data_IF_202244288424
#
_entry.id   IF_202244288424
#
_cell.length_a   1.000
_cell.length_b   1.000
_cell.length_c   1.000
_cell.angle_alpha   90.00
_cell.angle_beta   90.00
_cell.angle_gamma   90.00
#
_symmetry.space_group_name_H-M   'P 1'
#
loop_
_entity.id
_entity.type
_entity.pdbx_description
1 polymer ?
#
# COMPACT_ATOMS: atom_id res chain seq x y z
N UNK A 1 39.06 -52.26 -50.76
CA UNK A 1 39.77 -51.33 -50.25
C UNK A 1 39.23 -50.68 -49.24
N UNK A 2 39.11 -51.01 -47.32
CA UNK A 2 38.58 -49.90 -46.52
C UNK A 2 39.14 -49.40 -46.01
N UNK A 3 38.71 -47.60 -46.02
CA UNK A 3 39.54 -46.74 -45.47
C UNK A 3 38.62 -46.20 -44.21
N UNK A 4 39.19 -46.31 -43.17
CA UNK A 4 38.54 -46.34 -41.59
C UNK A 4 39.17 -44.82 -41.51
N UNK A 5 37.38 -44.10 -40.89
CA UNK A 5 37.50 -42.73 -40.47
C UNK A 5 38.60 -42.09 -39.36
N UNK A 6 39.55 -41.34 -38.88
CA UNK A 6 39.91 -40.86 -38.27
C UNK A 6 39.27 -40.27 -36.81
N UNK A 7 39.57 -40.17 -35.61
CA UNK A 7 39.21 -39.81 -34.37
C UNK A 7 39.21 -38.79 -34.19
N UNK A 8 38.29 -37.64 -34.20
CA UNK A 8 38.77 -36.11 -33.25
C UNK A 8 38.26 -36.37 -31.96
N UNK A 9 39.55 -36.17 -31.37
CA UNK A 9 39.80 -35.41 -30.21
C UNK A 9 38.62 -34.15 -29.55
N UNK A 10 38.16 -34.59 -28.72
CA UNK A 10 37.08 -33.21 -28.37
C UNK A 10 38.13 -33.08 -26.73
N UNK A 11 38.74 -31.95 -27.30
CA UNK A 11 38.84 -30.72 -25.85
C UNK A 11 38.28 -30.68 -25.20
N UNK A 12 38.34 -31.02 -23.62
CA UNK A 12 37.48 -30.28 -22.67
C UNK A 12 37.99 -29.14 -22.59
N UNK A 13 36.81 -28.00 -22.92
CA UNK A 13 36.91 -26.56 -21.78
C UNK A 13 36.83 -26.58 -20.73
N UNK A 14 37.78 -26.61 -20.00
CA UNK A 14 37.70 -26.45 -18.66
C UNK A 14 37.13 -24.89 -18.05
N UNK A 15 35.54 -24.98 -18.22
CA UNK A 15 34.88 -23.81 -17.77
C UNK A 15 35.23 -23.45 -15.64
N UNK A 16 36.43 -22.43 -15.87
CA UNK A 16 36.26 -22.17 -14.33
C UNK A 16 34.75 -21.52 -14.17
N UNK A 17 34.59 -22.01 -12.64
CA UNK A 17 33.35 -21.76 -12.40
C UNK A 17 33.64 -20.96 -11.45
N UNK A 18 33.73 -19.67 -11.26
CA UNK A 18 34.12 -18.42 -10.64
C UNK A 18 32.65 -18.70 -9.58
N UNK A 19 32.79 -18.96 -8.12
CA UNK A 19 31.60 -18.73 -7.34
C UNK A 19 31.53 -17.17 -6.53
N UNK A 20 31.14 -16.84 -7.28
CA UNK A 20 30.73 -15.54 -6.83
C UNK A 20 29.73 -15.74 -5.45
N UNK A 21 30.19 -15.51 -4.58
CA UNK A 21 29.54 -15.83 -3.46
C UNK A 21 28.70 -14.52 -3.11
N UNK A 22 27.50 -15.01 -3.63
CA UNK A 22 26.39 -13.94 -3.39
C UNK A 22 26.42 -13.95 -2.26
N UNK A 23 26.49 -12.68 -1.65
CA UNK A 23 25.93 -12.24 -0.28
C UNK A 23 24.36 -12.68 -0.35
N UNK A 24 23.82 -13.21 0.39
CA UNK A 24 22.18 -13.27 0.38
C UNK A 24 21.82 -12.27 1.16
N UNK A 25 20.96 -10.65 0.59
CA UNK A 25 20.80 -10.11 1.46
C UNK A 25 19.45 -10.66 1.30
N UNK A 26 19.46 -10.80 3.16
CA UNK A 26 17.97 -11.30 3.57
C UNK A 26 16.99 -10.42 3.26
N UNK A 27 15.98 -10.60 2.71
CA UNK A 27 14.84 -9.75 1.74
C UNK A 27 14.33 -9.80 3.18
N UNK A 28 14.15 -8.79 3.97
CA UNK A 28 13.42 -8.00 4.91
C UNK A 28 11.89 -8.17 4.53
N UNK A 29 11.20 -9.21 5.41
CA UNK A 29 9.79 -9.28 4.77
C UNK A 29 9.01 -8.41 4.86
N UNK A 30 8.31 -7.63 4.11
CA UNK A 30 6.97 -6.56 4.03
C UNK A 30 6.15 -7.16 5.17
N UNK A 31 6.35 -6.13 6.21
CA UNK A 31 4.90 -6.30 7.02
C UNK A 31 3.27 -5.77 6.25
N UNK A 32 2.40 -6.43 6.75
CA UNK A 32 0.79 -6.53 5.82
C UNK A 32 0.07 -5.69 6.71
N UNK A 33 -0.64 -4.52 6.97
CA UNK A 33 -1.81 -4.36 7.50
C UNK A 33 -3.50 -4.80 6.82
N UNK A 34 -4.67 -4.94 7.55
CA UNK A 34 -5.05 -5.22 6.50
C UNK A 34 -6.60 -4.77 7.50
N UNK A 35 -7.33 -4.40 7.17
CA UNK A 35 -8.81 -3.57 7.71
C UNK A 35 -9.92 -3.71 6.56
N UNK A 36 -11.25 -3.92 6.92
CA UNK A 36 -12.39 -4.11 6.02
C UNK A 36 -13.28 -3.16 6.81
N UNK A 37 -14.11 -2.12 6.05
CA UNK A 37 -15.20 -1.01 6.01
C UNK A 37 -16.70 -1.79 5.59
N UNK A 38 -17.53 -1.54 6.39
CA UNK A 38 -18.48 -1.91 6.12
C UNK A 38 -19.46 -0.82 5.79
N UNK A 39 -20.24 -0.17 4.99
CA UNK A 39 -20.98 0.50 5.14
C UNK A 39 -22.46 0.25 4.24
N UNK A 40 -23.58 1.12 5.09
CA UNK A 40 -24.70 1.08 4.67
C UNK A 40 -24.95 1.64 2.86
N UNK A 41 -23.83 2.51 2.42
CA UNK A 41 -24.14 3.17 1.08
C UNK A 41 -23.46 2.20 -0.37
N UNK A 42 -24.10 2.34 -1.50
CA UNK A 42 -24.02 2.25 -2.83
C UNK A 42 -22.71 2.19 -3.02
N UNK A 43 -22.14 1.09 -3.68
CA UNK A 43 -20.71 0.46 -4.28
C UNK A 43 -19.79 2.56 -4.83
N UNK A 44 -20.51 2.89 -6.04
CA UNK A 44 -20.54 3.92 -6.46
C UNK A 44 -20.26 4.82 -6.23
N UNK A 45 -21.32 5.16 -4.79
CA UNK A 45 -21.27 6.28 -3.73
C UNK A 45 -19.95 6.31 -2.90
N UNK A 46 -19.33 5.22 -2.62
CA UNK A 46 -18.60 4.96 -1.50
C UNK A 46 -17.38 5.03 -2.63
N UNK A 47 -16.97 4.92 -3.41
CA UNK A 47 -15.69 4.70 -4.71
C UNK A 47 -15.96 6.36 -4.98
N UNK A 48 -16.56 7.35 -5.31
CA UNK A 48 -16.39 8.58 -5.88
C UNK A 48 -16.16 9.29 -4.29
N UNK A 49 -16.58 8.74 -3.36
CA UNK A 49 -15.94 9.43 -2.06
C UNK A 49 -14.02 9.36 -1.97
N UNK A 50 -14.01 8.01 -2.36
CA UNK A 50 -12.69 8.04 -2.42
C UNK A 50 -11.53 8.42 -3.69
N UNK A 51 -12.31 8.87 -4.69
CA UNK A 51 -12.03 9.08 -6.07
C UNK A 51 -11.91 10.47 -5.67
N UNK A 52 -12.07 11.36 -4.65
CA UNK A 52 -11.84 12.71 -4.38
C UNK A 52 -10.46 13.16 -3.71
N UNK A 53 -9.55 13.25 -4.13
CA UNK A 53 -8.29 13.57 -3.45
C UNK A 53 -8.26 14.41 -2.38
N UNK A 54 -9.63 15.38 -2.12
CA UNK A 54 -9.76 16.27 -1.17
C UNK A 54 -10.34 16.05 0.22
N UNK A 55 -10.94 14.41 -0.07
CA UNK A 55 -11.43 13.88 1.05
C UNK A 55 -10.47 13.00 1.86
N UNK A 56 -9.46 12.90 1.10
CA UNK A 56 -8.06 12.57 1.84
C UNK A 56 -7.67 12.94 3.32
N UNK A 57 -7.60 14.14 3.31
CA UNK A 57 -7.62 15.44 4.39
C UNK A 57 -8.48 15.41 5.41
N UNK A 58 -10.10 14.77 4.84
CA UNK A 58 -11.29 14.52 5.43
C UNK A 58 -11.04 13.58 6.77
N UNK A 59 -10.59 12.81 6.19
CA UNK A 59 -10.00 11.40 7.24
C UNK A 59 -8.90 10.63 7.31
N UNK A 60 -8.16 12.26 7.22
CA UNK A 60 -6.75 11.85 7.87
C UNK A 60 -6.84 12.31 9.34
N UNK A 61 -6.51 11.49 10.25
CA UNK A 61 -6.39 12.55 11.38
C UNK A 61 -5.91 13.78 11.77
N UNK A 62 -6.23 14.82 12.31
CA UNK A 62 -6.10 15.94 12.74
C UNK A 62 -4.30 16.19 12.83
N UNK A 63 -3.77 15.59 14.26
CA UNK A 63 -2.89 15.16 14.11
C UNK A 63 -1.56 15.48 14.04
N UNK A 64 -1.76 14.71 12.33
CA UNK A 64 -0.87 14.28 11.33
C UNK A 64 -0.92 15.68 10.36
N UNK A 65 -1.71 16.67 10.55
CA UNK A 65 -1.84 18.02 10.15
C UNK A 65 -1.50 17.49 8.48
N UNK A 66 -2.17 16.95 8.23
CA UNK A 66 -2.03 16.87 6.41
C UNK A 66 -2.36 17.86 5.62
N UNK A 67 -1.51 18.27 4.81
CA UNK A 67 -1.81 19.18 3.58
C UNK A 67 -1.44 18.24 2.18
N UNK A 68 -2.56 18.71 1.23
CA UNK A 68 -2.23 18.58 -0.36
C UNK A 68 -1.42 19.84 -0.80
N UNK A 69 -0.51 19.14 -1.50
CA UNK A 69 0.78 20.21 -2.21
C UNK A 69 0.22 20.04 -4.01
N UNK A 70 -0.79 19.08 -4.27
CA UNK A 70 -0.45 18.96 -5.53
C UNK A 70 -1.87 20.09 -5.68
N UNK A 71 -1.71 21.35 -6.81
CA UNK A 71 -3.06 21.71 -7.39
C UNK A 71 -4.29 20.80 -7.31
N UNK A 72 -5.38 21.47 -6.96
CA UNK A 72 -6.64 20.82 -6.26
C UNK A 72 -7.45 21.64 -8.04
N UNK A 73 -8.21 21.33 -8.86
CA UNK A 73 -8.43 19.71 -8.52
C UNK A 73 -7.88 18.13 -8.89
N UNK A 74 -7.47 17.45 -8.56
CA UNK A 74 -6.68 16.35 -8.89
C UNK A 74 -7.89 15.15 -9.25
N UNK A 75 -7.19 15.04 -10.76
CA UNK A 75 -8.24 13.80 -11.32
C UNK A 75 -7.22 12.34 -10.98
N UNK A 76 -7.78 11.74 -10.25
CA UNK A 76 -7.61 10.20 -9.90
C UNK A 76 -7.41 9.52 -10.74
N UNK A 77 -6.68 8.77 -11.34
CA UNK A 77 -6.28 7.73 -13.14
C UNK A 77 -4.93 7.04 -12.26
N UNK A 78 -4.75 6.09 -13.11
CA UNK A 78 -3.23 5.03 -13.23
C UNK A 78 -2.66 6.04 -13.55
N UNK A 79 -1.34 6.54 -13.15
CA UNK A 79 -0.39 7.09 -13.21
C UNK A 79 -0.59 8.47 -12.73
N UNK A 80 -1.30 9.34 -11.93
CA UNK A 80 -1.80 9.91 -10.97
C UNK A 80 -0.52 10.19 -10.18
N UNK A 81 -0.20 11.64 -10.06
CA UNK A 81 0.61 11.78 -8.46
C UNK A 81 0.15 12.70 -7.91
N UNK A 82 0.57 12.36 -6.69
CA UNK A 82 0.14 13.37 -5.20
C UNK A 82 0.87 13.61 -4.80
N UNK A 83 1.24 14.80 -4.20
CA UNK A 83 2.23 15.29 -3.59
C UNK A 83 1.22 15.64 -2.11
N UNK A 84 1.81 15.33 -0.69
CA UNK A 84 1.04 15.91 0.74
C UNK A 84 2.33 16.24 1.32
N UNK A 85 1.96 16.84 2.36
CA UNK A 85 2.80 16.67 3.94
C UNK A 85 2.31 16.06 4.69
N UNK A 86 2.66 15.20 5.49
CA UNK A 86 1.70 14.92 7.13
C UNK A 86 2.85 14.86 8.47
N UNK A 87 2.39 15.21 9.66
CA UNK A 87 3.69 15.62 10.80
C UNK A 87 3.25 14.13 11.13
N UNK A 88 4.56 13.49 11.08
CA UNK A 88 4.84 12.34 12.09
C UNK A 88 5.14 13.34 13.65
N UNK A 89 4.80 12.70 14.86
CA UNK A 89 5.58 13.53 16.11
C UNK A 89 5.69 14.72 15.86
N UNK A 90 5.27 15.65 15.07
CA UNK A 90 5.31 17.12 15.00
C UNK A 90 6.45 17.34 14.18
N UNK A 91 7.00 15.99 13.41
CA UNK A 91 8.27 16.80 12.54
C UNK A 91 7.45 16.43 11.18
N UNK A 92 7.56 17.87 9.98
CA UNK A 92 6.84 17.66 9.01
C UNK A 92 7.43 16.52 7.74
N UNK A 93 6.65 15.82 7.01
CA UNK A 93 7.47 15.05 6.03
C UNK A 93 6.59 14.93 4.72
N UNK A 94 7.62 15.03 4.00
CA UNK A 94 7.19 15.08 2.41
C UNK A 94 6.56 13.83 1.82
N UNK A 95 5.44 13.59 1.37
CA UNK A 95 5.08 12.03 0.74
C UNK A 95 4.73 12.74 -0.41
N UNK A 96 4.96 11.90 -1.41
CA UNK A 96 4.71 11.21 -3.00
C UNK A 96 3.99 10.20 -3.36
N UNK A 97 2.68 10.42 -3.62
CA UNK A 97 2.00 9.10 -3.91
C UNK A 97 1.74 9.04 -5.72
N UNK A 98 1.86 7.79 -5.84
CA UNK A 98 1.46 7.12 -7.52
C UNK A 98 0.21 6.52 -7.82
N UNK A 99 -0.61 6.57 -8.10
CA UNK A 99 -1.80 5.70 -8.31
C UNK A 99 -1.64 4.59 -9.05
N UNK A 100 -1.09 3.86 -8.60
CA UNK A 100 -0.11 2.13 -10.08
C UNK A 100 -1.55 1.36 -10.39
N UNK A 101 -2.94 1.35 -9.99
CA UNK A 101 -3.82 1.18 -11.00
C UNK A 101 -5.29 1.60 -10.70
N UNK A 102 -6.24 1.75 -11.18
CA UNK A 102 -7.59 2.24 -11.09
C UNK A 102 -8.23 1.75 -11.95
N UNK A 103 -9.57 1.14 -11.63
CA UNK A 103 -10.65 0.42 -12.17
C UNK A 103 -11.73 1.44 -11.30
N UNK A 104 -12.75 1.90 -11.92
CA UNK A 104 -13.85 2.76 -11.26
C UNK A 104 -14.65 1.61 -10.79
N UNK A 105 -14.92 2.13 -9.43
CA UNK A 105 -15.75 1.08 -8.70
C UNK A 105 -15.33 0.29 -8.32
N UNK A 106 -13.87 -0.36 -8.22
CA UNK A 106 -13.35 -1.84 -7.82
C UNK A 106 -12.56 -1.81 -7.13
N UNK A 107 -11.11 -1.42 -7.72
CA UNK A 107 -9.93 -1.11 -7.15
C UNK A 107 -9.16 -0.11 -7.67
N UNK A 108 -8.09 0.36 -6.67
CA UNK A 108 -7.39 1.38 -6.79
C UNK A 108 -6.71 0.99 -5.92
N UNK A 109 -5.04 0.79 -6.23
CA UNK A 109 -3.44 1.17 -5.55
C UNK A 109 -2.75 2.21 -5.79
N UNK A 110 -2.18 2.50 -4.57
CA UNK A 110 -1.65 3.71 -3.86
C UNK A 110 -0.21 3.33 -4.01
N UNK A 111 1.03 3.56 -4.24
CA UNK A 111 2.41 3.27 -3.96
C UNK A 111 3.20 4.75 -3.69
N UNK A 112 3.37 4.75 -2.39
CA UNK A 112 5.05 5.68 -1.58
C UNK A 112 6.14 6.12 -2.53
N UNK A 113 5.96 6.66 -3.75
CA UNK A 113 7.29 7.19 -4.53
C UNK A 113 8.55 7.84 -3.33
N UNK A 114 8.10 8.84 -2.11
CA UNK A 114 8.95 9.04 -1.47
C UNK A 114 7.92 9.03 -0.31
N UNK A 115 8.24 8.72 1.02
CA UNK A 115 8.06 9.49 2.37
C UNK A 115 8.86 8.26 3.28
N UNK A 116 8.44 8.44 4.63
CA UNK A 116 8.90 7.81 5.76
C UNK A 116 9.61 6.17 5.58
N UNK A 117 8.53 5.55 4.34
CA UNK A 117 9.02 4.11 4.46
C UNK A 117 9.63 3.52 3.32
N UNK A 118 10.42 2.69 3.85
CA UNK A 118 11.99 2.03 2.57
C UNK A 118 10.53 1.06 1.51
N UNK A 119 9.15 1.05 2.12
CA UNK A 119 8.28 0.80 0.75
C UNK A 119 6.45 0.70 1.70
N UNK A 120 5.77 1.47 1.03
CA UNK A 120 4.61 1.40 1.35
C UNK A 120 3.74 1.21 -0.23
N UNK A 121 2.87 -0.01 -0.14
CA UNK A 121 2.04 0.18 -1.35
C UNK A 121 0.33 -0.02 -0.93
N UNK A 122 -0.41 0.52 -1.44
CA UNK A 122 -2.22 0.46 0.04
C UNK A 122 -2.59 0.22 -1.09
N UNK A 123 -3.78 -0.99 -1.60
CA UNK A 123 -4.59 -1.20 -2.33
C UNK A 123 -5.91 -1.53 -1.84
N UNK A 124 -7.26 -0.94 -2.38
CA UNK A 124 -8.49 -0.47 -1.83
C UNK A 124 -9.23 -1.62 -2.91
N UNK A 125 -10.25 -2.27 -2.46
CA UNK A 125 -11.19 -2.88 -2.82
C UNK A 125 -12.03 -2.71 -2.71
N UNK A 126 -12.83 -2.72 -3.73
CA UNK A 126 -15.04 -2.25 -3.22
C UNK A 126 -15.31 -3.64 -3.83
N UNK A 127 -16.14 -3.85 -2.83
CA UNK A 127 -17.07 -4.84 -3.83
C UNK A 127 -18.92 -4.30 -2.64
N UNK A 128 -19.87 -4.86 -3.66
CA UNK A 128 -20.84 -5.19 -3.23
C UNK A 128 -21.20 -5.74 -1.62
N UNK A 129 -22.17 -5.51 -0.92
CA UNK A 129 -22.45 -6.39 0.45
C UNK A 129 -23.82 -7.19 -0.28
N UNK A 130 -24.36 -8.01 0.87
CA UNK A 130 -25.41 -8.72 0.21
C UNK A 130 -26.81 -7.62 0.66
N UNK A 131 -26.56 -6.92 1.41
CA UNK A 131 -27.66 -5.77 1.70
C UNK A 131 -27.76 -4.48 0.64
N UNK A 132 -26.95 -4.57 -0.24
CA UNK A 132 -27.08 -3.31 -0.84
C UNK A 132 -25.71 -1.99 -0.58
N UNK A 133 -25.08 -2.69 0.12
CA UNK A 133 -24.44 -1.60 0.99
C UNK A 133 -22.94 -2.06 0.35
N UNK A 134 -21.92 -1.24 0.87
CA UNK A 134 -20.20 -1.56 0.43
C UNK A 134 -19.29 -1.93 1.24
N UNK A 135 -18.44 -3.59 0.98
CA UNK A 135 -17.50 -4.02 1.68
C UNK A 135 -16.47 -3.10 1.34
N UNK A 136 -15.18 -1.96 1.86
CA UNK A 136 -14.04 -1.67 1.98
C UNK A 136 -12.88 -2.37 2.11
N UNK A 137 -11.87 -3.24 1.19
CA UNK A 137 -11.07 -3.85 1.74
C UNK A 137 -10.03 -3.32 1.64
N UNK A 138 -8.82 -2.64 2.63
CA UNK A 138 -7.88 -2.02 2.38
C UNK A 138 -6.73 -3.20 3.15
N UNK A 139 -5.98 -3.19 2.12
CA UNK A 139 -4.49 -4.05 2.08
C UNK A 139 -3.20 -2.69 1.93
N UNK A 140 -2.45 -2.90 3.27
CA UNK A 140 -1.31 -2.39 3.15
C UNK A 140 0.04 -3.02 3.08
N UNK A 141 1.07 -3.00 2.29
CA UNK A 141 1.84 -3.91 2.50
C UNK A 141 3.35 -2.77 2.46
N UNK A 142 3.83 -2.49 3.86
CA UNK A 142 5.01 -1.59 3.92
C UNK A 142 6.10 -2.36 4.53
N UNK A 143 7.25 -1.63 4.59
CA UNK A 143 8.43 -1.86 5.27
C UNK A 143 9.16 -1.13 5.70
N UNK A 144 9.77 -0.91 6.78
CA UNK A 144 10.34 0.71 7.84
C UNK A 144 11.88 0.73 6.93
N UNK A 145 12.34 1.60 6.80
CA UNK A 145 13.39 1.88 6.67
C UNK A 145 14.41 1.51 8.03
N UNK A 146 15.60 1.44 7.50
CA UNK A 146 17.10 1.59 8.42
C UNK A 146 17.18 0.10 8.53
N UNK A 147 16.56 -0.96 8.03
CA UNK A 147 16.69 -2.75 8.02
C UNK A 147 16.21 -3.40 9.06
N UNK A 148 17.09 -3.69 10.41
CA UNK A 148 16.80 -4.57 11.26
C UNK A 148 16.22 -3.71 12.48
N UNK A 149 16.89 -2.03 12.67
CA UNK A 149 16.54 -0.90 13.30
C UNK A 149 15.16 -0.57 13.60
N UNK A 150 14.55 -0.70 12.23
CA UNK A 150 13.36 -0.36 12.11
C UNK A 150 12.13 -0.73 12.54
N UNK A 151 12.58 -2.40 12.33
CA UNK A 151 11.71 -3.60 14.00
C UNK A 151 12.00 -3.27 14.97
N UNK A 152 12.83 -2.22 15.71
CA UNK A 152 12.86 -2.11 16.96
C UNK A 152 11.21 -0.59 17.25
N UNK A 153 11.34 -0.10 16.00
CA UNK A 153 10.04 0.85 16.40
C UNK A 153 8.91 0.06 15.84
N UNK A 154 8.97 -0.88 15.11
CA UNK A 154 7.45 -1.64 14.50
C UNK A 154 6.13 -1.68 15.53
N UNK A 155 6.60 -1.36 16.77
CA UNK A 155 5.35 -2.35 17.53
C UNK A 155 4.85 -0.30 17.65
N UNK A 156 5.66 0.76 18.11
CA UNK A 156 4.93 1.72 17.62
C UNK A 156 4.43 2.64 16.56
N UNK A 157 4.83 2.19 15.40
CA UNK A 157 4.30 1.79 13.89
C UNK A 157 3.05 1.25 13.98
N UNK A 158 2.67 0.10 14.46
CA UNK A 158 1.52 -0.67 14.55
C UNK A 158 0.58 0.30 15.14
N UNK A 159 0.98 0.18 16.15
CA UNK A 159 -0.29 1.28 17.09
C UNK A 159 -0.87 2.79 16.48
N UNK A 160 0.02 3.49 16.03
CA UNK A 160 0.01 4.81 15.00
C UNK A 160 -0.74 4.01 13.96
N UNK A 161 -0.38 3.10 13.21
CA UNK A 161 -1.25 2.64 11.76
C UNK A 161 -2.53 2.09 12.01
N UNK A 162 -3.03 1.86 13.24
CA UNK A 162 -4.32 1.44 14.21
C UNK A 162 -4.88 2.32 14.01
N UNK A 163 -4.46 3.47 14.72
CA UNK A 163 -5.08 5.06 15.23
C UNK A 163 -5.65 5.59 13.62
N UNK A 164 -4.44 5.59 12.78
CA UNK A 164 -4.79 6.19 11.71
C UNK A 164 -6.35 5.52 10.59
N UNK A 165 -6.10 4.16 10.73
CA UNK A 165 -6.83 3.57 9.86
C UNK A 165 -8.11 3.48 10.87
N UNK A 166 -8.39 3.05 12.27
CA UNK A 166 -9.73 3.24 13.12
C UNK A 166 -10.44 4.72 13.08
N UNK A 167 -9.61 5.97 12.90
CA UNK A 167 -9.95 7.36 12.58
C UNK A 167 -10.51 7.71 10.94
N UNK A 168 -9.87 6.88 10.09
CA UNK A 168 -10.41 7.10 8.83
C UNK A 168 -11.25 6.54 8.60
N UNK A 169 -12.21 4.82 9.34
CA UNK A 169 -12.83 4.49 9.33
C UNK A 169 -14.27 5.29 9.72
N UNK A 170 -14.26 5.55 10.75
CA UNK A 170 -15.10 6.28 11.71
C UNK A 170 -15.48 7.76 10.50
N UNK A 171 -14.31 8.22 10.22
CA UNK A 171 -14.78 9.35 9.29
C UNK A 171 -15.32 9.81 8.07
N UNK A 172 -15.03 8.14 7.41
CA UNK A 172 -15.84 8.01 6.30
C UNK A 172 -17.06 7.50 6.59
N UNK A 173 -17.48 6.53 7.23
CA UNK A 173 -18.80 6.55 8.14
C UNK A 173 -19.65 8.05 8.28
N UNK A 174 -19.03 8.59 9.20
CA UNK A 174 -19.36 9.95 9.08
C UNK A 174 -20.04 11.19 8.21
N UNK A 175 -19.16 11.01 7.04
CA UNK A 175 -19.18 11.80 6.26
C UNK A 175 -19.86 10.82 5.15
N UNK A 176 -20.15 10.51 5.34
CA UNK A 176 -20.98 9.26 3.98
C UNK A 176 -22.37 9.36 4.70
N UNK A 177 -22.51 9.84 6.01
CA UNK A 177 -23.70 9.45 6.74
C UNK A 177 -24.48 8.24 6.83
N UNK A 178 -23.48 7.15 7.00
CA UNK A 178 -23.94 6.05 7.28
C UNK A 178 -23.98 5.59 9.37
N UNK A 179 -24.96 5.13 9.99
CA UNK A 179 -25.14 4.91 10.47
C UNK A 179 -25.24 3.17 11.53
N UNK A 180 -24.46 2.83 10.50
CA UNK A 180 -24.13 1.14 10.77
C UNK A 180 -23.79 1.14 11.99
N UNK A 181 -23.58 0.02 12.40
CA UNK A 181 -22.28 0.00 13.51
C UNK A 181 -21.33 -0.59 13.15
N UNK A 182 -19.95 -0.76 13.75
CA UNK A 182 -19.23 -0.93 13.20
C UNK A 182 -18.98 -3.03 13.07
N UNK A 183 -18.56 -3.42 12.40
CA UNK A 183 -18.57 -5.16 12.90
C UNK A 183 -17.28 -5.58 13.29
N UNK A 184 -17.10 -6.46 13.70
CA UNK A 184 -15.81 -6.97 14.50
C UNK A 184 -14.82 -7.44 13.49
N UNK A 185 -15.30 -7.31 12.26
CA UNK A 185 -14.12 -7.54 10.72
C UNK A 185 -13.30 -6.46 10.91
N UNK A 186 -14.39 -5.17 11.23
CA UNK A 186 -13.14 -4.31 10.25
C UNK A 186 -12.56 -3.97 11.83
N UNK A 187 -11.88 -4.71 12.66
CA UNK A 187 -10.44 -4.40 13.19
C UNK A 187 -9.14 -4.36 12.55
N UNK A 188 -8.25 -3.77 12.87
CA UNK A 188 -6.94 -3.30 11.97
C UNK A 188 -6.23 -4.57 12.60
N UNK A 189 -5.78 -5.38 11.41
CA UNK A 189 -5.05 -6.88 11.90
C UNK A 189 -3.72 -6.23 11.06
N UNK A 190 -2.74 -7.21 11.56
CA UNK A 190 -1.15 -6.78 11.04
C UNK A 190 -0.92 -8.40 10.80
N UNK A 191 -0.05 -8.79 9.57
CA UNK A 191 0.93 -10.12 10.01
C UNK A 191 2.27 -9.82 9.38
#
# INVERSE_FOLDING_TARGET
MRRRPGSLSTGRCALTEHHVTGRRWSRMADHVLRCALHLSVPRARAFAFFADAENLARITPPELAFTIRTPLPIELKEGALIDYTIGLHGIPMRWRTRINRWIPNEEFVDEQLRGPYAKWVHQHRFRDDRHGGTIIDDEVRYRLPMGMLGNLVHPVVRMQLRHIFSHRSASVRKLLGDVSAPSAREAVRFE
#
